data_IF_448339473595
#
_entry.id   IF_448339473595
#
_cell.length_a   1.000
_cell.length_b   1.000
_cell.length_c   1.000
_cell.angle_alpha   90.00
_cell.angle_beta   90.00
_cell.angle_gamma   90.00
#
_symmetry.space_group_name_H-M   'P 1'
#
loop_
_entity.id
_entity.type
_entity.pdbx_description
1 polymer ?
#
# COMPACT_ATOMS: atom_id res chain seq x y z
N UNK A 1 -6.37 12.59 -13.14
CA UNK A 1 -6.07 11.37 -12.92
C UNK A 1 -4.35 11.71 -12.62
N UNK A 2 -4.13 11.54 -11.51
CA UNK A 2 -2.40 12.46 -11.05
C UNK A 2 -1.78 10.75 -10.63
N UNK A 3 -0.52 10.77 -10.40
CA UNK A 3 0.51 10.38 -10.34
C UNK A 3 0.59 9.97 -9.10
N UNK A 4 -0.38 11.03 -8.07
CA UNK A 4 0.13 11.22 -6.73
C UNK A 4 -1.37 9.73 -6.15
N UNK A 5 -2.06 8.77 -6.64
CA UNK A 5 -3.02 8.36 -6.38
C UNK A 5 -2.64 7.38 -5.15
N UNK A 6 -3.41 7.48 -3.63
CA UNK A 6 -2.97 7.11 -2.62
C UNK A 6 -4.14 5.83 -2.73
N UNK A 7 -3.71 4.71 -2.16
CA UNK A 7 -4.29 3.83 -2.40
C UNK A 7 -4.40 3.35 -0.42
N UNK A 8 -6.02 2.56 -0.41
CA UNK A 8 -5.94 2.32 0.97
C UNK A 8 -5.40 1.35 1.10
N UNK A 9 -4.94 0.28 2.17
CA UNK A 9 -4.20 -0.97 2.07
C UNK A 9 -5.57 -2.13 1.75
N UNK A 10 -6.77 -2.33 1.72
CA UNK A 10 -7.72 -3.03 1.04
C UNK A 10 -6.90 -2.84 -0.12
N UNK A 11 -6.97 -2.35 -1.03
CA UNK A 11 -7.25 -1.56 -2.33
C UNK A 11 -5.98 -2.03 -2.72
N UNK A 12 -4.76 -1.76 -2.05
CA UNK A 12 -3.84 -2.53 -2.26
C UNK A 12 -3.38 -3.59 -2.39
N UNK A 13 -3.90 -4.18 -1.74
CA UNK A 13 -4.12 -5.84 -1.44
C UNK A 13 -4.45 -6.61 -2.37
N UNK A 14 -5.76 -5.74 -2.95
CA UNK A 14 -6.26 -6.50 -3.67
C UNK A 14 -5.56 -6.32 -5.22
N UNK A 15 -4.70 -5.47 -5.15
CA UNK A 15 -4.29 -4.88 -6.76
C UNK A 15 -2.87 -5.89 -6.73
N UNK A 16 -2.15 -6.46 -5.21
CA UNK A 16 -1.33 -7.33 -5.31
C UNK A 16 -1.84 -8.74 -5.62
N UNK A 17 -2.60 -9.00 -5.10
CA UNK A 17 -3.24 -9.80 -4.96
C UNK A 17 -3.05 -11.04 -3.83
N UNK A 18 -3.25 -10.53 -2.62
CA UNK A 18 -2.43 -10.58 -1.39
C UNK A 18 -3.66 -10.08 -0.20
N UNK A 19 -3.62 -10.92 1.01
CA UNK A 19 -4.67 -10.40 2.14
C UNK A 19 -4.39 -9.20 2.26
N UNK A 20 -5.05 -8.40 2.72
CA UNK A 20 -5.09 -7.47 3.43
C UNK A 20 -3.70 -7.31 4.77
N UNK A 21 -3.90 -7.78 5.55
CA UNK A 21 -2.68 -8.29 6.45
C UNK A 21 -1.35 -8.37 6.09
N UNK A 22 -1.16 -8.82 5.05
CA UNK A 22 0.17 -8.49 4.29
C UNK A 22 0.73 -7.02 4.29
N UNK A 23 -0.34 -6.50 4.07
CA UNK A 23 0.11 -4.99 3.56
C UNK A 23 0.19 -4.10 4.10
N UNK A 24 -0.74 -4.09 5.90
CA UNK A 24 -0.45 -3.48 7.04
C UNK A 24 0.45 -3.93 7.56
N UNK A 25 0.82 -5.30 7.45
CA UNK A 25 2.04 -5.48 8.65
C UNK A 25 3.33 -5.47 7.07
N UNK A 26 3.23 -4.90 6.20
CA UNK A 26 4.37 -4.45 5.19
C UNK A 26 4.49 -2.83 5.92
N UNK A 27 3.13 -2.15 6.00
CA UNK A 27 2.95 -0.85 6.57
C UNK A 27 4.34 -0.68 8.11
N UNK A 28 3.52 -1.62 8.98
CA UNK A 28 4.27 -1.61 10.44
C UNK A 28 5.63 -1.88 10.00
N UNK A 29 6.56 -2.61 9.17
CA UNK A 29 7.74 -3.25 9.00
C UNK A 29 8.62 -2.17 7.85
N UNK A 30 7.69 -1.01 7.93
CA UNK A 30 8.29 -0.11 6.85
C UNK A 30 9.02 -0.55 5.45
N UNK A 31 8.29 -1.54 5.04
CA UNK A 31 8.55 -1.59 3.67
C UNK A 31 7.73 -1.03 2.69
N UNK A 32 6.59 -0.85 3.40
CA UNK A 32 6.10 0.28 1.99
C UNK A 32 6.05 1.77 3.00
N UNK A 33 5.93 2.38 2.07
CA UNK A 33 5.66 3.99 2.58
C UNK A 33 4.12 4.26 2.79
N UNK A 34 3.83 5.03 3.75
CA UNK A 34 2.70 5.24 4.15
C UNK A 34 2.65 6.53 4.40
N UNK A 35 1.03 7.49 3.47
CA UNK A 35 0.93 8.39 3.45
C UNK A 35 -0.40 9.03 4.50
N UNK A 36 -0.45 9.92 5.19
CA UNK A 36 -1.46 10.17 5.94
C UNK A 36 -2.48 10.84 4.98
N UNK A 37 -3.91 10.56 4.46
CA UNK A 37 -4.73 11.19 4.43
C UNK A 37 -4.80 12.60 5.25
N UNK A 38 -5.96 13.56 4.01
CA UNK A 38 -6.47 14.67 4.98
C UNK A 38 -7.60 14.40 6.33
N UNK A 39 -8.27 12.98 5.75
CA UNK A 39 -8.85 12.69 7.05
C UNK A 39 -8.48 11.94 8.31
N UNK A 40 -6.90 12.04 8.32
CA UNK A 40 -6.42 10.60 9.15
C UNK A 40 -6.45 9.28 8.72
N UNK A 41 -6.60 9.03 7.24
CA UNK A 41 -6.32 7.54 7.03
C UNK A 41 -4.94 7.51 6.99
N UNK A 42 -5.10 6.06 6.75
CA UNK A 42 -3.26 5.98 6.21
C UNK A 42 -3.79 5.21 4.59
N UNK A 43 -2.59 5.75 3.60
CA UNK A 43 -2.64 5.07 2.50
C UNK A 43 -1.22 5.26 2.08
N UNK A 44 -1.46 4.15 0.45
CA UNK A 44 0.08 3.63 0.39
C UNK A 44 0.03 4.14 -0.92
N UNK A 45 0.82 5.21 -1.28
CA UNK A 45 0.98 5.94 -2.92
C UNK A 45 1.14 4.52 -4.10
N UNK A 46 0.53 4.39 -5.02
CA UNK A 46 0.43 3.44 -5.82
C UNK A 46 1.55 3.60 -6.49
N UNK A 47 2.84 4.52 -6.46
CA UNK A 47 3.30 4.25 -7.37
C UNK A 47 4.46 3.16 -6.42
N UNK A 48 4.72 3.40 -5.26
CA UNK A 48 5.42 2.47 -4.07
C UNK A 48 4.68 0.89 -4.41
N UNK A 49 3.45 0.44 -4.81
CA UNK A 49 3.05 -1.13 -4.89
C UNK A 49 3.91 -1.48 -6.29
N UNK A 50 4.17 0.07 -7.05
CA UNK A 50 4.88 -0.79 -8.13
C UNK A 50 6.50 -1.15 -8.04
N UNK A 51 6.68 -0.82 -6.95
CA UNK A 51 8.25 -1.37 -6.57
C UNK A 51 8.19 -2.52 -5.41
N UNK A 52 7.16 -2.34 -5.11
CA UNK A 52 7.08 -3.43 -3.90
C UNK A 52 6.61 -4.78 -4.07
N UNK A 53 7.80 -5.72 -4.18
CA UNK A 53 7.29 -7.36 -4.82
C UNK A 53 7.11 -8.22 -2.94
N UNK A 54 5.81 -8.47 -3.53
CA UNK A 54 6.25 -9.64 -2.25
C UNK A 54 6.90 -10.78 -2.32
N UNK A 55 6.92 -11.35 -1.59
CA UNK A 55 8.46 -12.37 -1.94
C UNK A 55 8.11 -13.10 -1.60
N UNK A 56 6.93 -14.36 -2.67
CA UNK A 56 6.21 -15.02 -2.86
C UNK A 56 6.45 -16.01 -3.51
N UNK A 57 7.81 -15.90 -4.34
CA UNK A 57 7.62 -16.66 -5.25
C UNK A 57 8.17 -18.10 -4.80
#
# INVERSE_FOLDING_TARGET
MSGDDVLLPAEAAQRLGVATRVIVQAMYERRLPRVKLDDGTLGIPAAALESFTVAST
#
